data_IF_780562081799
#
_entry.id   IF_780562081799
#
_cell.length_a   1.000
_cell.length_b   1.000
_cell.length_c   1.000
_cell.angle_alpha   90.00
_cell.angle_beta   90.00
_cell.angle_gamma   90.00
#
_symmetry.space_group_name_H-M   'P 1'
#
loop_
_entity.id
_entity.type
_entity.pdbx_description
1 polymer ?
#
# COMPACT_ATOMS: atom_id res chain seq x y z
N UNK A 1 3.65 -6.95 -10.55
CA UNK A 1 3.31 -5.78 -11.53
C UNK A 1 3.59 -4.33 -10.79
N UNK A 2 3.40 -3.38 -11.30
CA UNK A 2 4.15 -2.03 -10.45
C UNK A 2 2.66 -1.19 -11.44
N UNK A 3 1.85 -0.59 -10.52
CA UNK A 3 0.86 0.73 -10.57
C UNK A 3 1.40 1.56 -10.04
N UNK A 4 1.39 2.97 -10.86
CA UNK A 4 1.74 4.01 -10.56
C UNK A 4 0.91 5.05 -9.75
N UNK A 5 1.67 5.78 -8.85
CA UNK A 5 0.48 6.61 -7.75
C UNK A 5 1.01 8.26 -8.47
N UNK A 6 0.00 8.82 -8.25
CA UNK A 6 0.58 10.30 -8.73
C UNK A 6 0.07 11.43 -8.11
N UNK A 7 0.63 12.24 -7.79
CA UNK A 7 0.09 13.46 -6.87
C UNK A 7 -1.14 14.40 -7.62
N UNK A 8 -2.05 14.76 -7.06
CA UNK A 8 -3.15 15.57 -7.45
C UNK A 8 -2.76 16.38 -8.67
N UNK A 9 -1.32 17.42 -9.30
CA UNK A 9 -0.95 17.51 -10.28
C UNK A 9 -0.70 16.87 -11.33
N UNK A 10 -0.40 15.60 -11.13
CA UNK A 10 -0.04 14.58 -12.02
C UNK A 10 1.22 14.34 -12.36
N UNK A 11 1.97 14.37 -11.40
CA UNK A 11 3.45 14.10 -11.03
C UNK A 11 3.44 12.96 -10.38
N UNK A 12 4.45 11.74 -10.65
CA UNK A 12 4.25 10.65 -10.30
C UNK A 12 5.24 10.79 -8.85
N UNK A 13 4.48 10.15 -7.81
CA UNK A 13 4.84 9.61 -6.51
C UNK A 13 5.68 8.46 -6.54
N UNK A 14 5.02 7.55 -7.14
CA UNK A 14 5.87 5.97 -6.84
C UNK A 14 5.07 5.17 -7.42
N UNK A 15 4.94 3.77 -7.21
CA UNK A 15 4.41 2.87 -7.35
C UNK A 15 4.17 1.58 -6.40
N UNK A 16 2.73 1.31 -6.86
CA UNK A 16 2.19 0.05 -6.11
C UNK A 16 2.46 -1.34 -6.57
N UNK A 17 3.50 -2.25 -6.17
CA UNK A 17 3.94 -3.61 -6.31
C UNK A 17 2.54 -4.33 -5.99
N UNK A 18 2.09 -4.75 -7.06
CA UNK A 18 1.02 -5.81 -6.98
C UNK A 18 1.09 -7.10 -7.55
N UNK A 19 0.96 -8.21 -6.57
CA UNK A 19 1.01 -9.73 -7.03
C UNK A 19 -0.19 -9.96 -8.24
N UNK A 20 0.69 -10.75 -9.38
CA UNK A 20 -0.54 -10.93 -10.21
C UNK A 20 -0.16 -12.29 -10.32
N UNK A 21 -1.19 -13.28 -9.89
CA UNK A 21 -1.04 -15.03 -10.55
C UNK A 21 -1.51 -15.35 -11.64
N UNK A 22 -0.72 -16.12 -12.32
CA UNK A 22 -1.13 -16.27 -13.84
C UNK A 22 -2.32 -17.76 -13.59
N UNK A 23 -2.64 -18.44 -13.01
CA UNK A 23 -3.75 -19.27 -12.66
C UNK A 23 -4.69 -18.83 -11.99
N UNK A 24 -4.85 -18.08 -10.69
CA UNK A 24 -5.77 -17.19 -10.09
C UNK A 24 -5.99 -16.00 -10.52
N UNK A 25 -6.75 -15.69 -11.64
CA UNK A 25 -7.62 -14.37 -12.38
C UNK A 25 -7.87 -13.72 -11.07
N UNK A 26 -8.77 -13.91 -10.05
CA UNK A 26 -9.19 -13.51 -9.07
C UNK A 26 -8.57 -13.27 -8.06
N UNK A 27 -7.82 -12.13 -7.36
CA UNK A 27 -6.77 -12.12 -6.59
C UNK A 27 -7.80 -12.04 -4.76
N UNK A 28 -8.92 -11.73 -4.49
CA UNK A 28 -9.72 -12.38 -3.47
C UNK A 28 -9.73 -13.63 -3.48
N UNK A 29 -9.91 -14.67 -4.18
CA UNK A 29 -10.28 -15.81 -3.99
C UNK A 29 -8.61 -16.60 -4.01
N UNK A 30 -7.84 -16.07 -4.46
CA UNK A 30 -6.11 -16.54 -3.91
C UNK A 30 -5.95 -15.96 -2.66
N UNK A 31 -6.20 -14.78 -2.34
CA UNK A 31 -6.47 -14.60 -0.40
C UNK A 31 -7.05 -15.22 0.27
N UNK A 32 -8.05 -15.61 -0.40
CA UNK A 32 -8.96 -16.57 0.88
C UNK A 32 -7.69 -18.12 0.98
N UNK A 33 -7.63 -18.21 -0.56
CA UNK A 33 -6.62 -20.04 0.09
C UNK A 33 -5.29 -19.39 0.63
N UNK A 34 -4.70 -18.04 0.45
CA UNK A 34 -3.45 -18.14 1.50
C UNK A 34 -3.83 -17.63 2.54
N UNK A 35 -5.23 -17.61 2.98
CA UNK A 35 -5.49 -17.12 4.55
C UNK A 35 -6.07 -18.54 4.94
N UNK A 36 -6.45 -19.84 4.32
CA UNK A 36 -7.06 -20.80 4.93
C UNK A 36 -5.79 -21.19 5.09
N UNK A 37 -4.40 -21.50 4.08
CA UNK A 37 -4.17 -22.23 3.96
C UNK A 37 -2.56 -22.05 5.53
N UNK A 38 -2.74 -20.84 6.00
CA UNK A 38 -1.77 -20.24 6.61
C UNK A 38 -0.66 -19.84 6.49
N UNK A 39 -0.70 -19.63 5.10
CA UNK A 39 0.77 -19.04 4.46
C UNK A 39 0.98 -17.54 4.33
N UNK A 40 0.14 -16.26 5.34
CA UNK A 40 0.42 -15.03 4.94
C UNK A 40 2.07 -14.57 4.98
N UNK A 41 2.34 -15.15 5.61
CA UNK A 41 3.60 -14.72 5.83
C UNK A 41 4.84 -15.43 5.26
N UNK A 42 4.72 -16.67 4.57
CA UNK A 42 5.13 -16.86 3.49
C UNK A 42 5.06 -16.07 2.02
N UNK A 43 4.21 -15.88 2.03
CA UNK A 43 3.73 -14.69 0.73
C UNK A 43 4.44 -13.59 1.00
N UNK A 44 4.39 -13.01 1.87
CA UNK A 44 4.44 -11.57 2.18
C UNK A 44 6.29 -11.46 2.25
N UNK A 45 6.75 -12.55 2.59
CA UNK A 45 8.18 -12.72 2.35
C UNK A 45 8.43 -12.93 0.75
N UNK A 46 8.15 -13.39 -0.19
CA UNK A 46 7.99 -13.67 -1.00
C UNK A 46 8.01 -12.91 -2.38
N UNK A 47 6.80 -12.03 -1.79
CA UNK A 47 6.47 -10.58 -2.35
C UNK A 47 7.70 -9.54 -2.51
N UNK A 48 7.99 -9.20 -1.32
CA UNK A 48 9.55 -8.78 -0.71
C UNK A 48 10.87 -8.71 -1.98
N UNK A 49 11.21 -10.38 -1.51
CA UNK A 49 11.74 -11.28 -2.22
C UNK A 49 11.73 -10.66 -4.23
N UNK A 50 10.70 -11.32 -3.99
CA UNK A 50 10.68 -10.61 -5.80
C UNK A 50 10.01 -9.10 -6.57
N UNK A 51 10.14 -8.49 -5.24
CA UNK A 51 9.68 -6.93 -5.58
C UNK A 51 11.41 -6.42 -5.68
N UNK A 52 12.52 -6.71 -4.84
CA UNK A 52 13.16 -5.97 -5.03
C UNK A 52 14.40 -6.39 -6.66
N UNK A 53 14.56 -7.51 -7.37
CA UNK A 53 14.82 -7.26 -8.36
C UNK A 53 14.54 -6.50 -9.13
N UNK A 54 13.08 -6.93 -9.49
CA UNK A 54 11.96 -5.59 -10.47
C UNK A 54 12.77 -4.53 -10.04
N UNK A 55 12.40 -3.49 -9.33
CA UNK A 55 12.20 -2.24 -8.37
C UNK A 55 14.23 -2.05 -9.04
N UNK A 56 15.46 -2.49 -9.29
CA UNK A 56 16.22 -2.35 -9.65
C UNK A 56 16.52 -2.28 -10.83
N UNK A 57 15.71 -3.58 -11.61
CA UNK A 57 15.88 -3.56 -12.98
C UNK A 57 15.59 -2.34 -13.84
N UNK A 58 13.91 -2.31 -13.72
CA UNK A 58 12.97 -1.16 -13.93
C UNK A 58 13.50 0.28 -13.53
N UNK A 59 14.23 0.61 -12.69
CA UNK A 59 15.23 1.75 -12.29
C UNK A 59 13.49 2.58 -11.27
N UNK A 60 13.23 1.66 -10.62
CA UNK A 60 12.32 2.61 -10.04
C UNK A 60 12.39 3.60 -9.18
N UNK A 61 12.09 4.59 -9.33
CA UNK A 61 12.00 5.44 -8.30
C UNK A 61 11.15 5.73 -6.90
N UNK A 62 11.30 6.82 -6.43
CA UNK A 62 10.12 7.16 -5.35
C UNK A 62 9.22 6.07 -4.64
N UNK A 63 8.00 6.65 -4.46
CA UNK A 63 7.40 5.66 -3.52
C UNK A 63 7.54 4.17 -4.28
N UNK A 64 8.07 3.05 -3.00
CA UNK A 64 7.49 1.82 -3.03
C UNK A 64 6.77 1.03 -1.92
N UNK A 65 5.42 0.98 -2.50
CA UNK A 65 4.20 0.88 -2.25
C UNK A 65 4.11 -0.92 -1.39
N UNK A 66 4.13 -1.28 -0.66
CA UNK A 66 3.78 -3.12 -1.30
C UNK A 66 3.11 -3.19 -0.34
N UNK A 67 1.96 -4.31 -0.33
CA UNK A 67 0.97 -4.97 0.43
C UNK A 67 1.75 -6.05 1.32
N UNK A 68 0.99 -5.46 2.74
CA UNK A 68 1.21 -6.62 3.95
C UNK A 68 0.53 -6.95 5.01
N UNK A 69 0.62 -7.89 5.42
CA UNK A 69 -0.43 -8.52 6.59
C UNK A 69 0.59 -7.73 7.85
N UNK A 70 -0.36 -8.03 8.57
CA UNK A 70 -0.01 -7.02 10.22
C UNK A 70 1.05 -8.42 10.70
N UNK A 71 0.52 -9.34 10.68
CA UNK A 71 1.42 -10.40 11.36
C UNK A 71 2.79 -10.82 10.72
N UNK A 72 2.60 -10.10 9.69
CA UNK A 72 3.87 -10.84 8.89
C UNK A 72 5.34 -9.51 9.30
N UNK A 73 4.49 -8.43 9.73
CA UNK A 73 5.41 -7.44 10.10
C UNK A 73 6.15 -8.14 11.63
N UNK A 74 6.00 -8.89 11.86
CA UNK A 74 6.84 -9.49 13.38
C UNK A 74 7.72 -10.76 12.79
N UNK A 75 7.80 -11.18 11.79
CA UNK A 75 8.59 -11.82 11.01
C UNK A 75 9.72 -11.21 10.80
N UNK A 76 11.33 -11.26 11.40
CA UNK A 76 12.57 -11.12 11.18
C UNK A 76 12.54 -10.72 9.71
N UNK A 77 12.65 -12.00 9.52
CA UNK A 77 12.82 -12.13 7.49
C UNK A 77 12.11 -11.33 6.55
N UNK A 78 10.84 -11.02 6.77
CA UNK A 78 9.79 -10.07 6.63
C UNK A 78 10.53 -8.95 6.50
N UNK A 79 10.98 -8.38 7.59
CA UNK A 79 11.74 -7.00 8.16
C UNK A 79 12.43 -7.08 7.10
N UNK A 80 13.64 -7.98 6.83
CA UNK A 80 15.00 -7.80 6.67
C UNK A 80 14.41 -7.57 4.84
N UNK A 81 13.78 -8.50 4.42
CA UNK A 81 13.42 -8.62 3.22
C UNK A 81 12.83 -6.61 2.45
N UNK A 82 11.85 -6.64 3.14
CA UNK A 82 11.31 -5.25 3.47
C UNK A 82 12.27 -3.98 2.99
N UNK A 83 13.05 -4.00 4.14
CA UNK A 83 14.23 -2.99 4.47
C UNK A 83 15.21 -2.83 3.21
N UNK A 84 15.38 -4.03 2.33
CA UNK A 84 16.25 -4.59 0.94
C UNK A 84 15.37 -3.47 0.22
N UNK A 85 14.14 -3.18 -0.23
CA UNK A 85 13.14 -2.34 -1.02
C UNK A 85 13.82 -0.82 -0.94
N UNK A 86 14.41 -0.11 0.43
CA UNK A 86 14.64 0.98 0.11
C UNK A 86 16.15 1.08 -0.23
N UNK A 87 16.52 2.39 -1.46
CA UNK A 87 17.51 2.50 -2.16
C UNK A 87 17.71 4.26 -1.95
N UNK A 88 18.38 4.33 -1.20
CA UNK A 88 18.32 6.26 -0.77
C UNK A 88 19.24 6.70 -1.97
N UNK A 89 19.88 6.15 -2.63
CA UNK A 89 21.05 5.87 -4.27
C UNK A 89 20.18 6.21 -5.40
N UNK A 90 18.83 5.58 -5.21
CA UNK A 90 18.05 5.57 -6.20
C UNK A 90 16.59 6.68 -6.11
N UNK A 91 16.78 7.02 -4.84
CA UNK A 91 15.81 7.78 -4.62
C UNK A 91 14.58 6.74 -4.49
N UNK A 92 14.55 5.98 -3.39
CA UNK A 92 13.51 4.68 -3.26
C UNK A 92 13.38 4.76 -2.12
N UNK A 93 12.08 5.01 -1.29
CA UNK A 93 11.66 4.79 -0.27
C UNK A 93 10.68 3.47 -0.02
N UNK A 94 10.11 3.05 1.19
CA UNK A 94 9.47 1.81 1.11
C UNK A 94 8.13 2.71 1.74
N UNK A 95 6.84 2.41 1.26
CA UNK A 95 5.58 2.47 2.22
C UNK A 95 4.70 0.64 2.14
N UNK A 96 4.40 0.38 3.26
CA UNK A 96 4.19 -0.59 3.66
C UNK A 96 2.64 -0.21 3.88
N UNK A 97 1.60 -0.89 2.78
CA UNK A 97 0.06 -0.73 3.10
C UNK A 97 -0.38 -2.14 3.12
N UNK A 98 -0.75 -1.98 4.89
CA UNK A 98 -1.56 -2.85 5.69
C UNK A 98 -2.47 -3.27 5.45
N UNK A 99 -2.91 -4.25 4.91
CA UNK A 99 -4.04 -5.22 4.57
C UNK A 99 -5.00 -5.68 5.58
N UNK A 100 -4.66 -6.27 6.93
CA UNK A 100 -5.66 -6.37 7.29
C UNK A 100 -5.12 -6.33 8.98
N UNK A 101 -5.62 -5.94 9.83
CA UNK A 101 -4.99 -5.97 11.58
C UNK A 101 -6.24 -6.94 12.22
N UNK A 102 -5.93 -7.82 12.50
CA UNK A 102 -6.73 -8.51 13.46
C UNK A 102 -6.22 -8.69 14.71
N UNK A 103 -7.62 -8.91 15.50
CA UNK A 103 -7.86 -8.66 17.04
C UNK A 103 -6.76 -9.24 17.89
N UNK A 104 -6.12 -10.53 17.29
CA UNK A 104 -5.23 -11.32 18.00
C UNK A 104 -3.78 -10.78 17.69
N UNK A 105 -3.56 -9.55 16.83
CA UNK A 105 -2.26 -8.56 17.02
C UNK A 105 -1.93 -8.59 18.21
N UNK A 106 -0.67 -8.81 19.27
CA UNK A 106 -0.76 -8.06 19.85
C UNK A 106 -0.22 -7.02 20.34
N UNK A 107 -1.03 -6.32 20.45
CA UNK A 107 -1.08 -4.63 20.09
C UNK A 107 -0.03 -4.03 20.15
N UNK A 108 0.41 -4.04 21.66
CA UNK A 108 2.13 -3.69 22.15
C UNK A 108 3.08 -3.88 21.18
N UNK A 109 3.33 -5.40 20.68
CA UNK A 109 4.53 -5.52 19.67
C UNK A 109 3.93 -4.82 18.53
N UNK A 110 2.98 -4.77 17.71
CA UNK A 110 2.99 -4.61 16.44
C UNK A 110 3.16 -2.58 16.22
N UNK A 111 2.60 -2.20 17.41
CA UNK A 111 3.16 -0.50 17.43
C UNK A 111 4.43 -0.48 17.75
N UNK A 112 5.02 -0.85 18.12
CA UNK A 112 6.65 -0.92 18.36
C UNK A 112 7.66 -1.23 17.37
N UNK A 113 7.00 -2.60 16.50
CA UNK A 113 7.31 -2.79 15.37
C UNK A 113 7.38 -1.55 14.09
N UNK A 114 5.81 -0.91 14.10
CA UNK A 114 6.19 0.25 13.47
C UNK A 114 6.90 1.19 13.49
N UNK A 115 6.71 1.71 15.00
CA UNK A 115 7.33 2.39 15.12
C UNK A 115 9.17 2.45 14.65
N UNK A 116 9.40 1.15 14.94
CA UNK A 116 10.95 1.03 14.60
C UNK A 116 11.73 0.88 13.31
N UNK A 117 10.47 0.34 12.60
CA UNK A 117 10.27 0.56 10.76
C UNK A 117 10.54 1.58 10.43
N UNK A 118 9.76 2.98 11.11
CA UNK A 118 9.05 4.33 10.48
C UNK A 118 10.86 4.55 11.26
N UNK A 119 11.77 4.38 12.18
CA UNK A 119 12.67 4.89 12.26
C UNK A 119 13.70 4.53 11.18
N UNK A 120 13.77 3.39 10.63
CA UNK A 120 14.52 3.23 9.48
C UNK A 120 13.92 3.24 8.21
N UNK A 121 12.78 4.54 8.24
CA UNK A 121 12.83 5.31 7.09
C UNK A 121 11.58 4.42 6.12
N UNK A 122 11.40 3.57 6.89
CA UNK A 122 9.45 3.17 6.60
C UNK A 122 8.22 3.53 6.77
N UNK A 123 7.55 3.76 5.95
CA UNK A 123 6.39 4.71 6.01
C UNK A 123 5.35 3.38 5.65
N UNK A 124 3.99 3.79 6.74
CA UNK A 124 3.02 3.15 6.23
C UNK A 124 1.51 3.84 6.22
N UNK A 125 1.03 2.92 5.51
CA UNK A 125 -0.31 3.13 4.66
C UNK A 125 -1.32 2.05 5.38
N UNK A 126 -2.64 3.17 5.32
CA UNK A 126 -4.09 2.35 5.51
C UNK A 126 -5.02 2.47 5.29
N UNK A 127 -6.08 1.40 4.86
CA UNK A 127 -7.20 1.99 4.44
C UNK A 127 -8.02 2.09 5.47
N UNK A 128 -8.91 3.05 5.04
CA UNK A 128 -9.90 3.89 5.95
C UNK A 128 -11.24 2.94 6.78
N UNK A 129 -10.93 1.58 6.18
CA UNK A 129 -12.05 1.02 6.51
C UNK A 129 -11.13 -0.31 7.61
N UNK A 130 -10.22 0.33 8.56
CA UNK A 130 -9.40 0.12 9.35
C UNK A 130 -8.84 1.02 10.23
N UNK A 131 -9.96 2.01 10.01
CA UNK A 131 -9.50 3.33 10.85
C UNK A 131 -9.74 3.07 12.85
N UNK A 132 -11.08 2.71 12.29
CA UNK A 132 -11.14 1.86 14.17
C UNK A 132 -10.51 1.09 14.81
N UNK A 133 -9.60 0.64 14.08
CA UNK A 133 -8.35 -0.72 14.46
C UNK A 133 -7.42 0.12 14.90
N UNK A 134 -6.95 0.66 13.75
CA UNK A 134 -5.72 1.67 13.94
C UNK A 134 -6.03 2.68 15.31
N UNK A 135 -6.73 3.66 15.37
CA UNK A 135 -7.04 4.22 16.47
C UNK A 135 -7.32 3.38 17.80
N UNK A 136 -7.59 2.44 18.26
CA UNK A 136 -7.77 1.48 19.10
C UNK A 136 -6.48 0.93 19.47
N UNK A 137 -5.83 0.75 18.48
CA UNK A 137 -4.56 0.33 18.93
C UNK A 137 -3.44 1.29 18.94
N UNK A 138 -3.44 2.82 18.28
CA UNK A 138 -2.74 4.17 18.32
C UNK A 138 -1.87 3.95 16.88
N UNK A 139 -1.79 3.50 16.07
CA UNK A 139 -0.98 2.68 15.12
C UNK A 139 -0.50 4.74 14.30
N UNK A 140 0.51 4.63 14.28
CA UNK A 140 0.72 5.81 13.31
C UNK A 140 0.69 5.83 12.34
N UNK A 141 -0.04 6.56 11.18
CA UNK A 141 -0.21 6.43 10.14
C UNK A 141 0.24 7.46 8.92
N UNK A 142 1.26 7.37 8.19
CA UNK A 142 1.84 7.63 7.44
C UNK A 142 0.79 8.15 6.34
N UNK A 143 -0.29 7.71 5.88
CA UNK A 143 -1.09 7.91 4.79
C UNK A 143 -2.17 7.09 4.66
N UNK A 144 -3.32 7.62 4.99
CA UNK A 144 -4.72 6.79 4.44
C UNK A 144 -5.14 6.17 2.84
N UNK A 145 -5.42 5.38 2.75
CA UNK A 145 -5.98 5.16 1.31
C UNK A 145 -7.54 5.18 1.60
N UNK A 146 -7.90 4.93 0.53
CA UNK A 146 -9.73 5.48 0.54
C UNK A 146 -9.54 4.82 -1.11
N UNK A 147 -10.21 3.43 -1.42
CA UNK A 147 -10.77 2.39 -2.96
C UNK A 147 -11.53 2.96 -3.04
N UNK A 148 -12.04 3.93 -3.81
CA UNK A 148 -13.30 4.50 -4.53
C UNK A 148 -14.37 3.25 -4.66
N UNK A 149 -13.97 2.22 -5.42
CA UNK A 149 -15.00 1.32 -5.53
C UNK A 149 -15.46 0.55 -4.85
N UNK A 150 -15.20 1.01 -3.70
CA UNK A 150 -15.49 0.15 -2.24
C UNK A 150 -16.28 1.02 -1.17
N UNK A 151 -15.96 2.44 -1.28
CA UNK A 151 -16.14 3.38 -0.61
C UNK A 151 -17.70 4.24 -1.28
N UNK A 152 -18.47 4.36 -0.70
CA UNK A 152 -20.05 5.28 -1.57
C UNK A 152 -19.39 7.02 -2.00
N UNK A 153 -19.75 7.24 -3.13
CA UNK A 153 -19.30 8.78 -3.53
C UNK A 153 -19.32 9.63 -2.32
N UNK A 154 -20.78 9.76 -1.75
CA UNK A 154 -21.21 10.64 -0.47
C UNK A 154 -20.62 10.60 0.32
N UNK A 155 -19.60 9.42 0.57
CA UNK A 155 -18.56 9.35 1.29
C UNK A 155 -17.50 9.77 1.53
N UNK A 156 -16.95 10.40 0.26
CA UNK A 156 -15.35 10.88 0.04
C UNK A 156 -15.09 11.97 0.63
N UNK A 157 -15.95 13.06 0.48
CA UNK A 157 -15.56 14.47 0.92
C UNK A 157 -15.16 14.35 2.37
N UNK A 158 -15.98 13.24 3.12
CA UNK A 158 -16.09 12.83 4.92
C UNK A 158 -14.96 12.41 5.25
N UNK A 159 -14.31 11.53 4.24
CA UNK A 159 -12.87 10.94 4.25
C UNK A 159 -11.74 12.12 4.37
N UNK A 160 -11.77 12.82 3.50
CA UNK A 160 -10.55 13.37 2.52
C UNK A 160 -10.78 14.84 3.95
N UNK A 161 -12.02 15.31 4.29
CA UNK A 161 -11.77 16.20 5.41
C UNK A 161 -11.35 15.51 6.37
N UNK A 162 -11.57 14.04 6.93
CA UNK A 162 -11.40 13.46 8.50
C UNK A 162 -9.72 13.46 8.34
N UNK A 163 -8.79 13.50 6.73
CA UNK A 163 -7.14 13.05 6.73
C UNK A 163 -6.20 14.47 6.85
N UNK A 164 -7.46 15.72 6.18
CA UNK A 164 -6.89 16.92 6.23
C UNK A 164 -7.01 17.37 7.55
N UNK A 165 -8.09 17.19 8.48
CA UNK A 165 -8.20 17.40 10.46
C UNK A 165 -6.99 16.92 10.23
N UNK A 166 -6.43 16.08 10.19
CA UNK A 166 -5.80 15.12 11.05
C UNK A 166 -4.48 14.94 10.55
N UNK A 167 -4.01 16.11 9.31
CA UNK A 167 -2.66 16.41 8.95
C UNK A 167 -1.92 15.04 8.12
N UNK A 168 -2.46 13.73 7.62
CA UNK A 168 -2.45 12.73 7.16
C UNK A 168 -3.02 12.89 5.30
N UNK A 169 -1.62 12.86 4.64
CA UNK A 169 -1.97 12.68 3.37
C UNK A 169 -2.90 11.44 3.17
N UNK A 170 -3.84 12.03 1.37
CA UNK A 170 -4.98 10.91 1.18
C UNK A 170 -4.43 9.92 -0.31
N UNK A 171 -4.67 8.90 -0.45
CA UNK A 171 -4.61 8.14 -1.69
C UNK A 171 -6.16 7.76 -2.50
N UNK A 172 -6.65 7.81 -3.01
CA UNK A 172 -7.42 7.54 -3.76
C UNK A 172 -7.64 6.57 -4.69
N UNK A 173 -7.27 5.39 -4.26
CA UNK A 173 -7.17 4.29 -5.26
C UNK A 173 -8.35 3.53 -6.24
N UNK A 174 -8.19 2.93 -7.27
CA UNK A 174 -9.19 2.31 -8.43
C UNK A 174 -9.99 3.87 -8.91
N UNK A 175 -9.43 5.08 -9.35
CA UNK A 175 -9.44 5.87 -10.10
C UNK A 175 -9.42 5.93 -11.68
N UNK A 176 -10.62 4.88 -11.97
CA UNK A 176 -10.59 4.27 -13.58
C UNK A 176 -11.35 5.49 -14.07
N UNK A 177 -12.23 6.45 -14.15
CA UNK A 177 -12.75 7.16 -15.47
C UNK A 177 -12.34 8.48 -14.66
N UNK A 178 -12.34 9.90 -15.64
CA UNK A 178 -11.99 11.03 -15.64
C UNK A 178 -13.23 11.85 -15.06
N UNK A 179 -14.65 11.74 -14.64
CA UNK A 179 -15.43 12.21 -13.64
C UNK A 179 -14.64 12.24 -12.35
N UNK A 180 -14.87 10.69 -11.92
CA UNK A 180 -14.13 10.65 -10.34
C UNK A 180 -12.58 11.56 -10.66
N UNK A 181 -11.71 11.46 -11.36
CA UNK A 181 -10.84 11.99 -11.12
C UNK A 181 -10.84 13.50 -10.95
N UNK A 182 -12.24 14.16 -11.33
CA UNK A 182 -12.83 15.59 -11.27
C UNK A 182 -13.16 15.64 -9.85
N UNK A 183 -13.93 14.66 -9.04
CA UNK A 183 -14.41 15.08 -8.24
C UNK A 183 -13.58 15.30 -7.32
N UNK A 184 -12.60 14.31 -7.26
CA UNK A 184 -11.75 13.90 -6.20
C UNK A 184 -10.47 15.39 -6.33
N UNK A 185 -10.40 15.61 -7.31
CA UNK A 185 -9.23 16.81 -7.42
C UNK A 185 -10.18 18.18 -6.58
N UNK A 186 -11.07 18.37 -6.93
CA UNK A 186 -11.94 19.39 -6.03
C UNK A 186 -12.30 19.29 -4.81
N UNK A 187 -12.17 18.09 -3.97
CA UNK A 187 -12.12 17.44 -2.76
C UNK A 187 -11.22 17.70 -2.17
N UNK A 188 -9.60 17.90 -3.16
CA UNK A 188 -8.31 18.55 -1.99
C UNK A 188 -7.47 17.14 -1.98
N UNK A 189 -7.90 16.29 -3.14
CA UNK A 189 -7.03 14.83 -2.40
C UNK A 189 -5.88 14.49 -2.78
N UNK A 190 -4.79 14.16 -2.05
CA UNK A 190 -2.99 14.27 -2.66
C UNK A 190 -2.59 13.61 -3.38
N UNK A 191 -3.16 11.90 -3.15
CA UNK A 191 -2.37 10.94 -4.33
C UNK A 191 -4.17 10.25 -5.14
N UNK A 192 -3.30 10.22 -6.47
CA UNK A 192 -4.77 9.01 -7.42
C UNK A 192 -3.96 7.80 -7.55
N UNK A 193 -4.52 7.30 -8.24
CA UNK A 193 -4.17 5.67 -8.67
C UNK A 193 -4.98 5.35 -9.41
N UNK A 194 -5.14 4.44 -10.65
CA UNK A 194 -6.29 3.80 -11.20
C UNK A 194 -5.84 3.85 -12.58
N UNK A 195 -6.63 2.96 -13.39
CA UNK A 195 -6.40 2.86 -15.21
C UNK A 195 -6.26 4.07 -15.76
N UNK A 196 -7.13 5.08 -15.13
CA UNK A 196 -7.13 6.72 -16.22
C UNK A 196 -5.61 6.93 -16.12
N UNK A 197 -4.47 6.74 -15.15
CA UNK A 197 -3.12 7.04 -14.92
C UNK A 197 -2.42 6.35 -16.03
N UNK A 198 -2.25 5.80 -15.99
CA UNK A 198 -1.75 4.93 -16.76
C UNK A 198 -1.73 2.97 -16.36
N UNK A 199 -1.84 2.03 -17.24
CA UNK A 199 -2.00 0.67 -17.44
C UNK A 199 -1.04 0.56 -16.77
N UNK A 200 -1.13 -0.63 -15.95
CA UNK A 200 -0.24 -1.67 -14.93
C UNK A 200 0.73 -2.14 -15.87
N UNK A 201 1.84 -1.75 -15.49
CA UNK A 201 3.16 -1.63 -16.08
C UNK A 201 3.37 -3.38 -15.72
N UNK A 202 3.03 -4.26 -16.78
CA UNK A 202 3.59 -5.18 -16.73
C UNK A 202 5.59 -5.55 -16.71
N UNK A 203 5.77 -5.94 -15.11
CA UNK A 203 7.34 -6.14 -14.72
C UNK A 203 7.46 -7.78 -15.49
N UNK A 204 7.80 -8.22 -16.68
CA UNK A 204 8.09 -9.14 -17.53
C UNK A 204 9.43 -9.70 -16.98
N UNK A 205 9.38 -10.54 -15.70
CA UNK A 205 10.71 -11.25 -15.85
C UNK A 205 10.94 -12.07 -17.20
N UNK A 206 11.67 -11.30 -17.82
CA UNK A 206 12.16 -12.39 -18.95
C UNK A 206 13.88 -11.95 -18.43
N UNK A 207 13.81 -13.67 -18.04
CA UNK A 207 14.75 -14.38 -18.41
C UNK A 207 14.90 -15.65 -17.44
#
# INVERSE_FOLDING_TARGET
VAQPIFRQKGELYGHEMLLLHKQHKDPAMFMKIVNHMGLRQNLDLEVCRMAEPVLRTHRLTGCCCINLFADSLQEEEVIEALLMLSDPSANRWVMVNVMQLDASNKQSSLSETIADLRQCGVRFCFDVKLLMQITAMSLPVDMLRMDIRHVPEDQWARWISFAESNCVPMLAAGVDDEAHREILSQLGIDFLQGKIFADMVLLNQNT
#
